data_IF_343771304831
#
_entry.id   IF_343771304831
#
_cell.length_a   1.000
_cell.length_b   1.000
_cell.length_c   1.000
_cell.angle_alpha   90.00
_cell.angle_beta   90.00
_cell.angle_gamma   90.00
#
_symmetry.space_group_name_H-M   'P 1'
#
loop_
_entity.id
_entity.type
_entity.pdbx_description
1 polymer ?
#
# COMPACT_ATOMS: atom_id res chain seq x y z
N UNK A 1 38.21 37.19 2.35
CA UNK A 1 36.67 35.86 2.10
C UNK A 1 35.11 36.49 2.95
N UNK A 2 34.07 36.52 1.82
CA UNK A 2 32.99 36.79 2.16
C UNK A 2 32.09 35.57 2.50
N UNK A 3 32.08 34.51 3.53
CA UNK A 3 30.76 34.12 3.28
C UNK A 3 29.48 33.89 3.19
N UNK A 4 29.52 33.56 1.72
CA UNK A 4 27.55 34.28 1.80
C UNK A 4 26.86 32.83 2.79
N UNK A 5 26.26 33.37 3.78
CA UNK A 5 25.37 32.34 5.14
C UNK A 5 24.43 32.75 4.20
N UNK A 6 23.65 31.90 3.40
CA UNK A 6 21.88 31.61 3.15
C UNK A 6 21.90 31.67 4.67
N UNK A 7 21.11 32.19 5.08
CA UNK A 7 20.33 32.29 6.07
C UNK A 7 19.64 31.19 6.61
N UNK A 8 19.56 30.35 7.88
CA UNK A 8 18.83 29.41 7.82
C UNK A 8 17.09 29.86 8.08
N UNK A 9 16.72 30.75 8.42
CA UNK A 9 15.51 31.20 7.85
C UNK A 9 14.82 31.19 6.65
N UNK A 10 15.20 31.18 5.23
CA UNK A 10 15.40 30.71 4.29
C UNK A 10 14.74 29.51 4.29
N UNK A 11 15.69 28.09 4.62
CA UNK A 11 15.52 26.68 4.47
C UNK A 11 14.59 26.31 6.08
N UNK A 12 13.81 27.48 6.64
CA UNK A 12 12.99 27.02 7.57
C UNK A 12 11.42 27.65 6.88
N UNK A 13 11.40 28.56 6.41
CA UNK A 13 10.61 29.39 5.79
C UNK A 13 9.62 28.15 3.91
N UNK A 14 10.05 27.85 3.36
CA UNK A 14 10.72 26.81 2.45
C UNK A 14 10.28 25.76 3.48
N UNK A 15 10.09 25.16 3.57
CA UNK A 15 9.93 23.65 5.18
C UNK A 15 8.56 24.17 5.35
N UNK A 16 8.20 25.23 5.80
CA UNK A 16 7.19 25.44 6.85
C UNK A 16 5.67 25.33 5.68
N UNK A 17 6.17 25.98 4.51
CA UNK A 17 4.84 26.50 3.37
C UNK A 17 4.64 25.31 2.58
N UNK A 18 5.72 23.95 2.71
CA UNK A 18 5.41 22.49 2.05
C UNK A 18 4.41 22.03 3.20
N UNK A 19 4.47 21.81 4.35
CA UNK A 19 3.66 21.45 5.36
C UNK A 19 2.45 21.78 5.81
N UNK A 20 2.05 23.05 5.59
CA UNK A 20 0.46 23.13 6.00
C UNK A 20 -0.91 22.83 5.30
N UNK A 21 -0.79 22.73 3.75
CA UNK A 21 -1.72 22.36 2.83
C UNK A 21 -1.35 20.62 2.58
N UNK A 22 -0.07 19.67 2.56
CA UNK A 22 -0.15 18.55 2.66
C UNK A 22 -1.22 18.06 3.48
N UNK A 23 -0.70 18.52 4.91
CA UNK A 23 -1.39 17.50 6.54
C UNK A 23 -2.82 17.56 6.48
N UNK A 24 -3.83 19.02 5.66
CA UNK A 24 -5.42 19.59 5.55
C UNK A 24 -5.46 18.14 4.56
N UNK A 25 -4.70 17.91 3.37
CA UNK A 25 -5.28 17.04 2.24
C UNK A 25 -4.99 15.87 2.76
N UNK A 26 -4.11 15.63 3.75
CA UNK A 26 -3.72 13.83 4.20
C UNK A 26 -4.71 13.64 4.98
N UNK A 27 -5.31 14.20 5.76
CA UNK A 27 -6.60 13.87 6.96
C UNK A 27 -7.44 13.34 5.83
N UNK A 28 -7.99 14.16 4.90
CA UNK A 28 -9.54 13.72 4.43
C UNK A 28 -9.21 12.57 2.96
N UNK A 29 -8.39 12.64 2.53
CA UNK A 29 -8.08 11.63 1.11
C UNK A 29 -7.40 9.65 2.46
N UNK A 30 -6.78 9.80 3.57
CA UNK A 30 -7.19 9.00 4.16
C UNK A 30 -8.11 8.20 4.79
N UNK A 31 -9.14 9.07 4.83
CA UNK A 31 -10.13 8.99 5.64
C UNK A 31 -11.24 8.11 5.00
N UNK A 32 -11.34 8.44 3.39
CA UNK A 32 -12.06 7.51 1.95
C UNK A 32 -11.47 6.22 1.81
N UNK A 33 -10.09 6.26 1.76
CA UNK A 33 -9.52 4.81 1.41
C UNK A 33 -9.56 3.83 2.36
N UNK A 34 -10.16 4.08 3.71
CA UNK A 34 -10.49 3.44 4.72
C UNK A 34 -11.74 2.96 4.36
N UNK A 35 -12.55 3.77 3.99
CA UNK A 35 -13.73 3.37 4.31
C UNK A 35 -13.94 1.77 2.86
N UNK A 36 -13.68 2.33 1.78
CA UNK A 36 -13.39 1.48 0.62
C UNK A 36 -12.92 -0.16 1.31
N UNK A 37 -11.57 -0.42 1.48
CA UNK A 37 -11.18 -1.02 1.89
C UNK A 37 -12.07 -1.69 3.10
N UNK A 38 -12.24 -1.14 4.22
CA UNK A 38 -13.36 -2.10 4.90
C UNK A 38 -14.43 -2.79 3.98
N UNK A 39 -15.13 -1.57 3.56
CA UNK A 39 -16.33 -1.93 2.70
C UNK A 39 -16.28 -3.78 1.71
N UNK A 40 -14.88 -3.27 1.43
CA UNK A 40 -14.36 -4.36 0.56
C UNK A 40 -14.47 -5.75 0.92
N UNK A 41 -14.26 -5.50 1.94
CA UNK A 41 -13.23 -7.25 3.09
C UNK A 41 -14.71 -7.06 3.80
N UNK A 42 -15.92 -6.34 4.27
CA UNK A 42 -17.24 -7.05 4.86
C UNK A 42 -17.65 -7.32 3.56
N UNK A 43 -17.49 -6.80 2.19
CA UNK A 43 -18.21 -7.94 1.03
C UNK A 43 -17.97 -9.39 0.37
N UNK A 44 -16.21 -9.28 1.01
CA UNK A 44 -16.11 -10.49 0.59
C UNK A 44 -16.20 -11.38 1.81
N UNK A 45 -16.44 -10.91 3.13
CA UNK A 45 -16.76 -11.69 4.06
C UNK A 45 -17.91 -12.33 3.95
N UNK A 46 -18.67 -11.37 3.67
CA UNK A 46 -20.17 -11.66 3.04
C UNK A 46 -20.03 -12.79 1.84
N UNK A 47 -19.32 -12.88 0.94
CA UNK A 47 -19.64 -13.23 -0.43
C UNK A 47 -18.54 -15.03 0.20
N UNK A 48 -18.00 -15.04 1.27
CA UNK A 48 -17.33 -16.08 1.69
C UNK A 48 -18.87 -16.89 2.97
N UNK A 49 -19.25 -16.72 3.42
CA UNK A 49 -20.42 -17.08 3.77
C UNK A 49 -21.24 -17.60 3.48
N UNK A 50 -22.17 -16.49 2.48
CA UNK A 50 -22.70 -17.44 1.25
C UNK A 50 -22.29 -18.23 0.92
N UNK A 51 -21.20 -18.57 0.81
CA UNK A 51 -20.44 -19.97 -0.45
C UNK A 51 -20.58 -21.09 0.63
N UNK A 52 -20.12 -20.63 2.33
CA UNK A 52 -19.78 -21.81 3.04
C UNK A 52 -21.20 -22.16 3.65
N UNK A 53 -22.07 -21.35 3.47
CA UNK A 53 -24.11 -22.01 3.92
C UNK A 53 -24.61 -22.33 2.94
N UNK A 54 -23.94 -21.58 1.39
CA UNK A 54 -25.38 -22.39 0.63
C UNK A 54 -24.54 -23.46 -0.48
N UNK A 55 -23.06 -23.77 -0.91
CA UNK A 55 -22.45 -24.23 -1.45
C UNK A 55 -21.35 -25.62 -1.64
N UNK A 56 -21.01 -25.26 -0.19
CA UNK A 56 -19.75 -25.98 0.57
C UNK A 56 -20.46 -27.39 1.15
N UNK A 57 -21.88 -27.97 1.46
CA UNK A 57 -22.11 -29.38 1.25
C UNK A 57 -21.52 -30.02 -0.18
N UNK A 58 -22.25 -29.64 -1.63
CA UNK A 58 -21.85 -29.82 -2.65
C UNK A 58 -20.38 -29.75 -3.25
N UNK A 59 -19.80 -29.18 -2.82
CA UNK A 59 -18.37 -28.93 -3.31
C UNK A 59 -17.67 -30.13 -3.19
N UNK A 60 -17.41 -30.38 -4.28
CA UNK A 60 -16.80 -31.76 -5.19
C UNK A 60 -16.47 -32.78 -4.40
N UNK A 61 -18.22 -33.56 -4.04
CA UNK A 61 -18.59 -34.45 -3.38
C UNK A 61 -18.18 -35.93 -4.16
N UNK A 62 -17.39 -36.01 -5.14
CA UNK A 62 -17.49 -37.48 -6.15
C UNK A 62 -15.99 -37.76 -6.10
N UNK A 63 -15.18 -36.85 -5.15
CA UNK A 63 -13.30 -37.36 -5.14
C UNK A 63 -12.74 -37.93 -4.01
N UNK A 64 -12.89 -39.66 -3.82
CA UNK A 64 -13.13 -39.85 -2.60
C UNK A 64 -11.69 -40.06 -1.79
N UNK A 65 -10.66 -39.29 -2.28
CA UNK A 65 -9.51 -39.28 -1.18
C UNK A 65 -8.85 -37.66 -1.52
N UNK A 66 -9.34 -36.55 -2.02
CA UNK A 66 -9.70 -34.85 -1.75
C UNK A 66 -9.14 -34.49 -0.42
N UNK A 67 -8.05 -34.15 -0.23
CA UNK A 67 -7.79 -33.37 1.23
C UNK A 67 -8.42 -31.68 0.75
N UNK A 68 -9.39 -31.61 0.12
CA UNK A 68 -9.90 -30.70 -0.53
C UNK A 68 -11.52 -30.55 -0.39
N UNK A 69 -12.06 -31.95 0.07
CA UNK A 69 -13.43 -32.02 -0.23
C UNK A 69 -14.35 -32.14 0.71
N UNK A 70 -15.32 -31.59 0.55
CA UNK A 70 -16.74 -31.41 1.88
C UNK A 70 -16.59 -30.44 2.69
N UNK A 71 -17.57 -30.36 3.58
CA UNK A 71 -17.27 -29.35 4.65
C UNK A 71 -15.80 -29.04 5.66
N UNK A 72 -15.37 -29.73 5.82
CA UNK A 72 -13.79 -29.72 6.62
C UNK A 72 -12.82 -29.95 5.45
N UNK A 73 -12.91 -29.53 3.87
CA UNK A 73 -12.17 -29.64 3.19
C UNK A 73 -11.33 -28.31 3.13
N UNK A 74 -9.72 -28.81 3.11
CA UNK A 74 -9.35 -26.96 2.42
C UNK A 74 -9.61 -26.03 2.25
N UNK A 75 -10.24 -25.85 1.62
CA UNK A 75 -10.73 -25.23 0.31
C UNK A 75 -12.33 -24.20 1.90
N UNK A 76 -12.88 -25.47 1.84
CA UNK A 76 -13.75 -24.95 3.08
C UNK A 76 -13.36 -23.92 4.31
N UNK A 77 -11.94 -24.83 4.88
CA UNK A 77 -11.44 -23.69 6.15
C UNK A 77 -10.82 -22.78 5.34
N UNK A 78 -10.48 -22.19 4.23
CA UNK A 78 -10.22 -21.27 3.71
C UNK A 78 -10.87 -20.43 3.57
N UNK A 79 -12.38 -20.22 3.11
CA UNK A 79 -13.50 -19.90 3.34
C UNK A 79 -13.72 -18.92 4.41
N UNK A 80 -14.03 -19.92 5.53
CA UNK A 80 -14.26 -19.89 7.11
C UNK A 80 -13.27 -18.95 7.69
N UNK A 81 -11.64 -18.91 7.50
CA UNK A 81 -10.90 -18.39 7.91
C UNK A 81 -10.92 -16.76 7.44
N UNK A 82 -11.14 -16.54 5.77
CA UNK A 82 -10.94 -15.59 5.32
C UNK A 82 -11.89 -14.86 5.80
N UNK A 83 -13.29 -15.83 6.00
CA UNK A 83 -14.64 -14.93 6.10
C UNK A 83 -14.57 -13.76 7.81
N UNK A 84 -13.65 -14.80 8.58
CA UNK A 84 -13.47 -14.26 9.20
C UNK A 84 -12.39 -13.20 9.94
N UNK A 85 -11.56 -13.20 9.50
CA UNK A 85 -10.22 -12.23 9.18
C UNK A 85 -11.18 -11.24 8.22
N UNK A 86 -11.65 -11.14 7.20
CA UNK A 86 -12.48 -10.21 6.56
C UNK A 86 -13.26 -9.26 7.52
N UNK A 87 -14.03 -9.78 8.54
CA UNK A 87 -14.88 -9.39 9.54
C UNK A 87 -14.13 -8.47 10.51
N UNK A 88 -13.03 -9.40 10.91
CA UNK A 88 -12.27 -9.35 11.82
C UNK A 88 -11.44 -7.65 12.09
N UNK A 89 -10.52 -7.15 11.23
CA UNK A 89 -10.08 -6.26 10.65
C UNK A 89 -11.09 -4.84 10.43
N UNK A 90 -12.36 -4.73 9.96
CA UNK A 90 -13.13 -4.23 9.79
C UNK A 90 -13.48 -3.81 11.45
N UNK A 91 -14.21 -4.29 12.38
CA UNK A 91 -14.56 -4.52 13.07
C UNK A 91 -13.67 -3.83 14.37
N UNK A 92 -11.91 -4.68 14.03
CA UNK A 92 -10.96 -4.35 15.45
C UNK A 92 -10.53 -2.67 14.87
N UNK A 93 -10.63 -2.27 14.21
CA UNK A 93 -10.19 -1.33 12.93
C UNK A 93 -11.32 0.26 13.76
N UNK A 94 -12.14 -0.63 13.72
CA UNK A 94 -13.64 0.52 14.21
C UNK A 94 -13.29 0.70 16.32
N UNK A 95 -12.71 -0.95 16.62
CA UNK A 95 -12.98 -0.73 18.20
C UNK A 95 -12.25 0.23 18.22
N UNK A 96 -10.44 0.13 17.64
CA UNK A 96 -9.27 0.82 17.77
C UNK A 96 -9.78 2.75 18.04
N UNK A 97 -10.35 2.77 16.79
CA UNK A 97 -11.43 4.64 16.68
C UNK A 97 -12.16 4.72 17.61
N UNK A 98 -12.86 4.04 17.92
CA UNK A 98 -14.37 4.16 18.85
C UNK A 98 -13.64 4.36 20.37
N UNK A 99 -12.35 3.38 20.77
CA UNK A 99 -11.64 3.60 22.38
C UNK A 99 -11.05 4.63 22.00
N UNK A 100 -10.42 5.74 21.24
CA UNK A 100 -9.57 5.91 20.79
C UNK A 100 -7.47 5.87 21.33
N UNK A 101 -7.85 4.52 20.96
CA UNK A 101 -6.24 3.37 20.95
C UNK A 101 -6.09 4.14 20.13
N UNK A 102 -5.70 4.99 19.22
CA UNK A 102 -5.02 5.13 17.69
C UNK A 102 -3.29 5.09 18.41
N UNK A 103 -3.05 5.49 19.66
CA UNK A 103 -1.37 5.60 20.14
C UNK A 103 -1.00 4.59 21.25
N UNK A 104 -2.17 3.11 21.20
CA UNK A 104 -1.59 1.96 21.97
C UNK A 104 -0.76 1.25 20.76
N UNK A 105 0.53 0.99 20.89
CA UNK A 105 1.74 0.38 20.57
C UNK A 105 0.37 -1.28 20.28
N UNK A 106 0.55 -1.91 21.59
CA UNK A 106 -0.33 -2.91 21.56
C UNK A 106 -1.61 -3.05 20.37
N UNK A 107 -2.78 -2.00 20.77
CA UNK A 107 -3.40 -2.19 19.52
C UNK A 107 -2.71 -1.91 18.36
N UNK A 108 -2.09 -1.18 17.55
CA UNK A 108 -1.70 -1.37 16.45
C UNK A 108 -0.81 -2.33 16.06
N UNK A 109 -0.02 -2.93 17.11
CA UNK A 109 0.58 -4.33 17.15
C UNK A 109 0.04 -5.51 16.51
N UNK A 110 -1.63 -5.58 17.17
CA UNK A 110 -2.36 -6.90 16.79
C UNK A 110 -3.07 -6.90 15.85
N UNK A 111 -3.18 -5.28 15.01
CA UNK A 111 -4.12 -5.17 13.67
C UNK A 111 -2.69 -5.39 13.07
N UNK A 112 -1.48 -5.44 12.71
CA UNK A 112 -0.97 -5.84 12.06
C UNK A 112 -0.46 -6.73 11.94
N UNK A 113 -0.16 -7.45 12.96
CA UNK A 113 -0.64 -8.93 13.10
C UNK A 113 -1.56 -9.45 12.52
N UNK A 114 -2.99 -9.44 12.48
CA UNK A 114 -4.26 -10.28 11.89
C UNK A 114 -4.11 -9.40 10.50
N UNK A 115 -3.58 -8.35 9.77
CA UNK A 115 -3.43 -7.78 8.39
C UNK A 115 -2.15 -8.79 7.87
N UNK A 116 -1.04 -9.05 8.93
CA UNK A 116 0.23 -9.64 8.09
C UNK A 116 -0.43 -11.51 8.27
N UNK A 117 -0.88 -12.05 8.96
CA UNK A 117 -1.70 -13.19 9.04
C UNK A 117 -2.95 -13.77 7.66
N UNK A 118 -3.95 -12.21 7.33
CA UNK A 118 -4.96 -12.29 6.28
C UNK A 118 -3.84 -12.41 5.28
N UNK A 119 -2.85 -11.22 4.78
CA UNK A 119 -1.92 -11.60 3.69
C UNK A 119 -1.47 -12.99 3.62
N UNK A 120 -1.10 -13.56 4.51
CA UNK A 120 -0.20 -15.10 4.09
C UNK A 120 -1.24 -16.20 3.78
N UNK A 121 -2.80 -15.87 4.40
CA UNK A 121 -3.71 -16.47 4.02
C UNK A 121 -4.45 -16.69 2.39
N UNK A 122 -4.09 -15.21 2.01
CA UNK A 122 -4.76 -15.40 0.89
C UNK A 122 -3.24 -15.07 -0.31
N UNK A 123 -2.30 -15.49 0.08
CA UNK A 123 -1.09 -15.94 -0.59
C UNK A 123 -1.21 -17.44 -0.80
N UNK A 124 -1.52 -18.72 0.43
CA UNK A 124 -2.65 -19.59 0.33
C UNK A 124 -3.39 -19.43 -0.61
N UNK A 125 -4.45 -18.79 -0.89
CA UNK A 125 -6.08 -18.77 -1.52
C UNK A 125 -5.30 -18.68 -2.95
N UNK A 126 -4.10 -17.23 -3.33
CA UNK A 126 -3.77 -17.51 -4.19
C UNK A 126 -3.14 -18.67 -5.28
N UNK A 127 -2.25 -19.59 -4.42
CA UNK A 127 -1.43 -20.22 -5.33
C UNK A 127 -2.70 -21.44 -5.05
N UNK A 128 -3.72 -21.54 -4.75
CA UNK A 128 -4.52 -22.21 -5.18
C UNK A 128 -5.66 -22.20 -6.06
N UNK A 129 -5.80 -21.03 -6.49
CA UNK A 129 -6.92 -20.33 -7.32
C UNK A 129 -6.56 -20.29 -8.58
N UNK A 130 -4.93 -19.90 -8.32
CA UNK A 130 -4.05 -19.91 -9.85
C UNK A 130 -3.03 -21.11 -10.32
N UNK A 131 -2.62 -22.02 -9.20
CA UNK A 131 -1.52 -22.75 -8.97
C UNK A 131 -2.36 -24.28 -9.90
N UNK A 132 -1.53 -24.98 -10.41
CA UNK A 132 -2.32 -26.17 -10.71
C UNK A 132 -1.97 -27.49 -9.49
N UNK A 133 -1.25 -27.13 -8.87
CA UNK A 133 -1.37 -28.78 -7.81
C UNK A 133 -1.92 -28.30 -6.33
N UNK A 134 -3.19 -27.33 -6.47
CA UNK A 134 -4.07 -26.88 -5.23
C UNK A 134 -5.60 -27.33 -5.40
N UNK A 135 -6.61 -27.56 -6.06
CA UNK A 135 -7.75 -27.22 -6.01
C UNK A 135 -7.37 -28.49 -7.26
N UNK A 136 -8.05 -29.98 -7.20
CA UNK A 136 -8.02 -30.74 -8.53
C UNK A 136 -8.77 -29.98 -9.41
N UNK A 137 -8.52 -30.06 -10.88
CA UNK A 137 -8.95 -29.62 -11.96
C UNK A 137 -11.24 -30.05 -12.33
N UNK A 138 -10.70 -31.17 -11.90
CA UNK A 138 -12.33 -31.94 -11.72
C UNK A 138 -13.35 -31.13 -10.78
N UNK A 139 -12.76 -30.17 -9.42
CA UNK A 139 -13.60 -29.82 -8.90
C UNK A 139 -13.93 -28.17 -9.08
N UNK A 140 -12.62 -27.71 -9.88
CA UNK A 140 -12.39 -26.38 -10.56
C UNK A 140 -13.87 -26.25 -12.14
N UNK A 141 -13.90 -27.14 -12.85
CA UNK A 141 -14.84 -27.40 -13.70
C UNK A 141 -15.81 -27.64 -13.64
N UNK A 142 -16.02 -28.17 -12.16
CA UNK A 142 -17.60 -28.51 -11.73
C UNK A 142 -18.08 -30.46 -11.91
N UNK A 143 -16.74 -31.05 -12.69
CA UNK A 143 -17.00 -32.31 -12.87
C UNK A 143 -17.68 -33.03 -11.66
N UNK A 144 -17.35 -32.91 -10.39
CA UNK A 144 -17.41 -33.55 -9.50
C UNK A 144 -18.60 -33.04 -8.32
N UNK A 145 -18.99 -31.91 -8.95
CA UNK A 145 -20.26 -31.39 -8.26
C UNK A 145 -19.86 -29.84 -7.95
N UNK A 146 -20.53 -28.53 -7.19
CA UNK A 146 -20.79 -27.25 -7.26
C UNK A 146 -19.44 -27.07 -7.01
N UNK A 147 -19.11 -25.99 -8.29
CA UNK A 147 -17.55 -25.36 -8.05
C UNK A 147 -18.24 -23.95 -7.36
N UNK A 148 -18.96 -23.55 -7.17
CA UNK A 148 -19.15 -22.19 -6.83
C UNK A 148 -18.38 -21.43 -5.96
N UNK A 149 -18.43 -22.93 -4.28
CA UNK A 149 -17.12 -22.39 -3.64
C UNK A 149 -15.76 -22.32 -3.99
N UNK A 150 -15.41 -23.06 -5.17
CA UNK A 150 -13.92 -22.69 -6.04
C UNK A 150 -14.32 -21.27 -6.80
N UNK A 151 -14.94 -20.41 -7.35
CA UNK A 151 -15.34 -19.44 -7.85
C UNK A 151 -15.32 -18.15 -6.87
N UNK A 152 -15.86 -18.26 -6.21
CA UNK A 152 -15.45 -17.54 -4.81
C UNK A 152 -14.23 -17.20 -4.25
N UNK A 153 -13.69 -18.48 -4.31
CA UNK A 153 -11.85 -18.14 -3.71
C UNK A 153 -11.33 -17.29 -4.69
N UNK A 154 -11.92 -18.28 -6.48
CA UNK A 154 -10.97 -17.73 -7.49
C UNK A 154 -10.89 -15.97 -7.22
N UNK A 155 -12.35 -15.26 -7.76
CA UNK A 155 -12.71 -14.11 -7.67
C UNK A 155 -12.28 -13.27 -6.08
N UNK A 156 -12.13 -13.46 -4.44
CA UNK A 156 -11.87 -12.65 -4.16
C UNK A 156 -9.97 -12.98 -4.57
N UNK A 157 -9.27 -13.74 -4.41
CA UNK A 157 -7.99 -13.60 -5.07
C UNK A 157 -7.76 -12.83 -5.88
N UNK A 158 -8.84 -12.95 -7.58
CA UNK A 158 -8.34 -11.36 -8.33
C UNK A 158 -8.39 -10.44 -8.01
N UNK A 159 -9.67 -10.30 -7.20
CA UNK A 159 -10.03 -8.37 -6.20
C UNK A 159 -9.02 -7.96 -5.52
N UNK A 160 -8.32 -8.89 -4.64
CA UNK A 160 -7.61 -7.83 -4.01
C UNK A 160 -6.35 -8.34 -4.52
N UNK A 161 -5.66 -9.12 -5.52
CA UNK A 161 -4.56 -8.79 -6.73
C UNK A 161 -4.57 -7.37 -7.07
N UNK A 162 -5.69 -7.35 -8.08
CA UNK A 162 -6.13 -6.31 -8.78
C UNK A 162 -6.03 -5.08 -7.96
N UNK A 163 -6.42 -5.30 -6.23
CA UNK A 163 -6.34 -3.82 -4.94
C UNK A 163 -4.80 -3.33 -5.27
N UNK A 164 -3.92 -4.94 -5.10
CA UNK A 164 -2.51 -4.91 -4.61
C UNK A 164 -2.28 -4.15 -5.93
N UNK A 165 -2.14 -4.32 -6.76
CA UNK A 165 -1.68 -3.39 -8.11
C UNK A 165 -1.79 -2.22 -8.13
N UNK A 166 -3.32 -1.89 -7.78
CA UNK A 166 -3.53 -0.52 -8.11
C UNK A 166 -3.02 0.53 -7.23
N UNK A 167 -2.82 -0.02 -5.66
CA UNK A 167 -2.22 0.56 -4.87
C UNK A 167 -0.54 0.50 -5.09
N UNK A 168 0.03 -0.21 -5.50
CA UNK A 168 1.41 -0.26 -6.56
C UNK A 168 1.72 0.62 -7.21
N UNK A 169 0.96 0.53 -8.54
CA UNK A 169 0.93 2.00 -9.10
C UNK A 169 0.85 3.16 -8.82
N UNK A 170 -0.26 3.43 -7.87
CA UNK A 170 -0.51 4.57 -7.07
C UNK A 170 1.01 5.09 -6.36
N UNK A 171 1.33 3.60 -5.61
CA UNK A 171 2.66 4.18 -4.39
C UNK A 171 3.76 4.95 -5.72
N UNK A 172 4.02 3.54 -6.66
CA UNK A 172 5.33 3.80 -7.71
C UNK A 172 5.04 5.56 -8.46
N UNK A 173 3.66 5.83 -8.63
CA UNK A 173 3.44 7.50 -9.02
C UNK A 173 3.70 8.68 -8.37
N UNK A 174 3.11 7.89 -6.19
CA UNK A 174 3.27 9.52 -5.94
C UNK A 174 5.32 9.24 -5.69
N UNK A 175 6.18 8.05 -5.67
CA UNK A 175 7.40 8.25 -5.49
C UNK A 175 8.19 8.72 -6.30
N UNK A 176 7.62 8.71 -7.58
CA UNK A 176 7.60 9.72 -9.07
C UNK A 176 7.93 10.90 -8.99
N UNK A 177 7.18 11.59 -8.60
CA UNK A 177 6.78 12.56 -8.30
C UNK A 177 7.27 13.22 -7.33
N UNK A 178 7.91 12.44 -5.99
CA UNK A 178 8.43 13.06 -4.87
C UNK A 178 10.03 12.91 -5.70
N UNK A 179 10.27 12.07 -6.55
CA UNK A 179 11.74 12.23 -7.27
C UNK A 179 11.85 13.11 -8.28
N UNK A 180 11.10 13.71 -8.85
CA UNK A 180 10.64 14.54 -9.78
C UNK A 180 11.30 16.05 -9.27
N UNK A 181 10.36 16.09 -8.25
CA UNK A 181 10.28 17.10 -7.34
C UNK A 181 11.98 17.23 -6.75
N UNK A 182 12.30 16.58 -6.35
CA UNK A 182 13.75 16.53 -5.50
C UNK A 182 14.92 16.94 -6.75
N UNK A 183 14.93 16.16 -7.65
CA UNK A 183 15.92 16.41 -9.22
C UNK A 183 15.54 17.71 -9.82
N UNK A 184 14.23 18.39 -9.65
CA UNK A 184 14.01 19.56 -9.62
C UNK A 184 14.90 21.27 -8.58
N UNK A 185 14.77 19.98 -7.23
CA UNK A 185 15.23 21.42 -6.50
C UNK A 185 16.79 21.44 -6.65
N UNK A 186 17.23 19.84 -7.13
CA UNK A 186 18.72 20.25 -6.99
C UNK A 186 19.21 20.63 -8.02
N UNK A 187 18.52 20.79 -9.18
CA UNK A 187 19.11 21.28 -10.65
C UNK A 187 19.10 22.61 -10.34
N UNK A 188 18.24 23.63 -9.51
CA UNK A 188 18.07 24.76 -9.46
C UNK A 188 18.96 25.40 -8.43
N UNK A 189 19.32 24.48 -6.86
CA UNK A 189 20.25 24.62 -6.33
C UNK A 189 21.58 24.77 -7.00
N UNK A 190 22.03 23.50 -7.77
CA UNK A 190 23.55 23.58 -8.90
C UNK A 190 23.80 25.08 -9.50
N UNK A 191 22.54 25.58 -10.27
CA UNK A 191 22.71 26.93 -11.15
C UNK A 191 22.77 27.79 -9.87
N UNK A 192 22.11 28.23 -8.93
CA UNK A 192 22.41 29.34 -7.85
C UNK A 192 24.33 28.81 -7.71
N UNK A 193 24.47 27.46 -7.14
CA UNK A 193 26.17 27.71 -6.62
C UNK A 193 26.66 27.89 -7.58
N UNK A 194 26.21 27.40 -9.35
CA UNK A 194 27.44 28.56 -10.49
C UNK A 194 27.56 29.53 -10.61
N UNK A 195 26.24 30.08 -10.67
CA UNK A 195 26.09 31.83 -10.32
C UNK A 195 27.02 32.51 -9.71
N UNK A 196 27.35 31.85 -8.48
CA UNK A 196 27.73 32.94 -7.09
C UNK A 196 29.09 32.46 -7.55
N UNK A 197 29.41 31.15 -7.94
CA UNK A 197 30.61 31.01 -7.73
C UNK A 197 31.49 32.03 -9.55
N UNK A 198 30.70 32.36 -10.50
CA UNK A 198 30.54 32.83 -11.77
C UNK A 198 30.82 34.41 -11.07
N UNK A 199 30.29 35.08 -10.13
CA UNK A 199 30.01 36.30 -9.08
C UNK A 199 31.68 36.36 -8.67
N UNK A 200 32.38 35.13 -7.99
CA UNK A 200 33.30 35.41 -7.32
C UNK A 200 34.29 35.79 -7.99
N UNK A 201 34.30 34.75 -8.96
CA UNK A 201 35.51 34.86 -10.48
C UNK A 201 35.41 36.61 -10.60
N UNK A 202 34.57 37.16 -11.04
CA UNK A 202 34.30 38.17 -11.11
C UNK A 202 34.87 39.49 -10.30
N UNK A 203 34.56 39.38 -9.29
CA UNK A 203 35.17 40.45 -8.59
C UNK A 203 36.56 40.10 -8.20
N UNK A 204 37.20 38.94 -8.25
CA UNK A 204 38.51 38.89 -8.16
C UNK A 204 39.22 39.36 -9.42
N UNK A 205 38.99 39.11 -10.50
CA UNK A 205 39.38 39.62 -11.77
C UNK A 205 38.95 41.29 -11.37
N UNK A 206 37.96 42.08 -11.41
CA UNK A 206 38.53 43.29 -11.24
C UNK A 206 39.07 44.08 -10.46
N UNK A 207 39.53 43.37 -9.05
CA UNK A 207 40.59 43.35 -7.89
C UNK A 207 41.91 43.48 -8.56
N UNK A 208 41.82 42.23 -9.43
CA UNK A 208 43.08 42.17 -9.99
C UNK A 208 43.58 43.51 -11.02
N UNK A 209 42.67 43.59 -12.02
CA UNK A 209 42.68 44.86 -12.75
C UNK A 209 42.68 46.30 -12.03
N UNK A 210 42.18 46.60 -11.18
CA UNK A 210 42.62 48.08 -10.13
C UNK A 210 43.90 47.66 -9.26
N UNK A 211 44.34 46.81 -9.38
CA UNK A 211 45.98 46.82 -8.34
C UNK A 211 46.80 46.39 -10.07
N UNK A 212 46.86 46.38 -10.43
CA UNK A 212 47.54 46.14 -11.50
C UNK A 212 48.00 47.75 -12.36
N UNK A 213 47.34 49.16 -12.30
CA UNK A 213 47.15 49.93 -13.22
C UNK A 213 48.27 51.14 -12.33
N UNK A 214 48.74 50.65 -11.09
CA UNK A 214 49.30 51.67 -10.29
C UNK A 214 51.44 51.76 -10.31
N UNK A 215 51.46 50.73 -11.26
CA UNK A 215 53.14 50.72 -11.48
C UNK A 215 53.31 51.27 -13.14
N UNK A 216 53.20 52.46 -12.92
CA UNK A 216 54.24 53.34 -13.76
C UNK A 216 54.78 53.92 -13.73
#
# INVERSE_FOLDING_TARGET
>A
AVQARLSPRLLYEMGEQSSSSLNASRGQVRHGDIWILRLVNVVTGCACLWAIVAHIHEFCTNGEQSKFIGPDGRVALWLKIEAITSFLLPIMSLAVLLMRLEYSIKANCLLYCISAFQTAWFIVGCAWAFGNDGVPNSCRVGSWGDNVAYLVVWWICVIWLAMVICLAIVACFIGWLQLDRIRRMWRESQKIIQEAYARDDSEKQDMRDMNGCGKE
#
